data_IF_807389530626
#
_entry.id   IF_807389530626
#
_cell.length_a   1.000
_cell.length_b   1.000
_cell.length_c   1.000
_cell.angle_alpha   90.00
_cell.angle_beta   90.00
_cell.angle_gamma   90.00
#
_symmetry.space_group_name_H-M   'P 1'
#
loop_
_entity.id
_entity.type
_entity.pdbx_description
1 polymer ?
#
# COMPACT_ATOMS: atom_id res chain seq x y z
N UNK A 1 -71.93 -2.27 -59.21
CA UNK A 1 -73.24 -2.67 -58.49
C UNK A 1 -72.90 -3.11 -57.00
N UNK A 2 -72.77 -2.24 -56.44
CA UNK A 2 -74.39 -1.85 -55.19
C UNK A 2 -74.06 -2.81 -54.41
N UNK A 3 -74.71 -2.81 -53.06
CA UNK A 3 -75.16 -2.00 -51.69
C UNK A 3 -74.15 -1.74 -50.85
N UNK A 4 -74.73 -0.47 -50.62
CA UNK A 4 -74.58 -0.29 -48.76
C UNK A 4 -75.56 -0.68 -47.54
N UNK A 5 -75.13 -0.70 -46.55
CA UNK A 5 -76.28 -1.26 -45.65
C UNK A 5 -75.58 -0.42 -44.26
N UNK A 6 -75.66 0.50 -44.02
CA UNK A 6 -76.30 1.27 -42.66
C UNK A 6 -76.41 1.01 -41.48
N UNK A 7 -75.87 1.97 -40.85
CA UNK A 7 -76.05 2.22 -39.19
C UNK A 7 -77.20 2.13 -38.30
N UNK A 8 -76.86 1.08 -37.21
CA UNK A 8 -77.99 1.37 -36.21
C UNK A 8 -77.16 1.71 -34.82
N UNK A 9 -77.60 2.96 -34.35
CA UNK A 9 -76.97 2.99 -33.14
C UNK A 9 -77.89 2.57 -32.17
N UNK A 10 -77.49 1.93 -30.83
CA UNK A 10 -78.46 1.78 -29.42
C UNK A 10 -78.28 3.32 -28.57
N UNK A 11 -79.31 3.27 -27.83
CA UNK A 11 -79.87 4.72 -27.27
C UNK A 11 -79.47 4.65 -25.94
N UNK A 12 -79.00 6.40 -25.40
CA UNK A 12 -78.57 6.63 -24.30
C UNK A 12 -79.49 5.89 -23.00
N UNK A 13 -78.77 5.42 -22.11
CA UNK A 13 -79.18 4.96 -20.57
C UNK A 13 -79.08 5.85 -19.71
N UNK A 14 -80.41 6.82 -19.37
CA UNK A 14 -80.72 7.77 -18.14
C UNK A 14 -80.00 7.97 -16.85
N UNK A 15 -79.46 8.27 -16.61
CA UNK A 15 -79.01 8.81 -15.49
C UNK A 15 -79.85 8.28 -13.97
N UNK A 16 -79.56 8.11 -13.49
CA UNK A 16 -80.27 7.81 -11.94
C UNK A 16 -79.35 8.42 -10.98
N UNK A 17 -79.67 9.37 -10.30
CA UNK A 17 -79.16 9.64 -9.13
C UNK A 17 -79.59 9.42 -8.16
N UNK A 18 -78.72 8.01 -7.26
CA UNK A 18 -79.30 7.77 -5.78
C UNK A 18 -78.72 6.71 -5.29
N UNK A 19 -77.56 6.43 -5.05
CA UNK A 19 -77.28 5.21 -4.17
C UNK A 19 -75.85 5.65 -3.28
N UNK A 20 -76.07 6.79 -2.29
CA UNK A 20 -74.91 6.83 -1.61
C UNK A 20 -74.87 5.44 -0.68
N UNK A 21 -73.21 4.80 -1.30
CA UNK A 21 -72.42 3.70 -0.90
C UNK A 21 -71.53 4.09 -0.25
N UNK A 22 -72.08 3.82 1.77
CA UNK A 22 -71.33 4.03 2.72
C UNK A 22 -70.57 3.09 2.59
N UNK A 23 -68.82 3.45 2.10
CA UNK A 23 -67.86 3.59 2.13
C UNK A 23 -67.64 3.34 3.73
N UNK A 24 -67.67 1.92 4.43
CA UNK A 24 -66.77 1.29 5.67
C UNK A 24 -65.14 2.25 5.47
N UNK A 25 -65.08 2.69 6.43
CA UNK A 25 -63.33 2.77 6.58
C UNK A 25 -62.69 1.66 7.04
N UNK A 26 -62.32 0.99 6.37
CA UNK A 26 -60.84 0.27 6.64
C UNK A 26 -59.33 1.36 7.00
N UNK A 27 -59.38 1.30 8.06
CA UNK A 27 -58.23 2.04 7.86
C UNK A 27 -57.12 0.52 7.73
N UNK A 28 -56.66 1.44 6.20
CA UNK A 28 -55.14 0.56 5.97
C UNK A 28 -53.96 1.02 7.09
N UNK A 29 -54.14 0.17 7.78
CA UNK A 29 -52.79 0.32 8.72
C UNK A 29 -51.68 0.06 8.29
N UNK A 30 -51.60 0.19 6.91
CA UNK A 30 -50.27 0.17 5.92
C UNK A 30 -49.74 1.34 5.84
N UNK A 31 -50.79 2.34 6.33
CA UNK A 31 -49.69 4.15 5.85
C UNK A 31 -49.17 4.40 6.73
N UNK A 32 -48.90 3.60 8.32
CA UNK A 32 -48.32 4.25 9.31
C UNK A 32 -46.54 3.77 9.30
N UNK A 33 -46.14 2.93 8.67
CA UNK A 33 -45.06 1.83 8.62
C UNK A 33 -44.28 2.90 8.13
N UNK A 34 -42.81 2.64 9.30
CA UNK A 34 -41.87 3.45 9.17
C UNK A 34 -41.30 4.03 7.79
N UNK A 35 -41.35 2.53 7.24
CA UNK A 35 -41.12 2.97 5.41
C UNK A 35 -41.02 4.33 4.43
N UNK A 36 -42.62 4.91 5.21
CA UNK A 36 -43.16 6.08 4.28
C UNK A 36 -42.29 7.71 4.95
N UNK A 37 -42.06 7.36 6.05
CA UNK A 37 -40.93 8.46 6.43
C UNK A 37 -39.49 8.22 5.76
N UNK A 38 -38.77 6.97 5.53
CA UNK A 38 -37.42 6.96 5.07
C UNK A 38 -37.27 7.11 4.09
N UNK A 39 -38.30 6.94 2.82
CA UNK A 39 -38.51 7.34 1.92
C UNK A 39 -38.12 9.11 1.37
N UNK A 40 -38.97 9.82 2.74
CA UNK A 40 -38.67 11.25 2.51
C UNK A 40 -37.28 11.85 2.69
N UNK A 41 -36.21 10.40 3.76
CA UNK A 41 -35.04 11.32 4.26
C UNK A 41 -34.14 10.43 3.62
N UNK A 42 -34.78 9.31 2.66
CA UNK A 42 -33.75 8.03 1.79
C UNK A 42 -32.86 8.93 1.23
N UNK A 43 -32.67 10.09 0.43
CA UNK A 43 -32.21 11.01 -0.56
C UNK A 43 -30.81 11.22 0.76
N UNK A 44 -31.09 11.84 1.73
CA UNK A 44 -30.07 12.48 2.50
C UNK A 44 -29.31 11.04 3.40
N UNK A 45 -30.44 10.20 3.70
CA UNK A 45 -29.25 8.74 4.10
C UNK A 45 -28.25 8.10 3.29
N UNK A 46 -28.80 8.31 1.90
CA UNK A 46 -27.64 7.98 1.24
C UNK A 46 -26.93 8.84 0.95
N UNK A 47 -26.87 10.45 1.04
CA UNK A 47 -26.25 11.34 0.94
C UNK A 47 -24.86 11.23 1.91
N UNK A 48 -25.77 10.72 3.10
CA UNK A 48 -24.63 10.24 4.55
C UNK A 48 -23.95 9.60 4.15
N UNK A 49 -24.53 7.97 3.54
CA UNK A 49 -23.99 7.03 3.37
C UNK A 49 -22.52 6.95 2.36
N UNK A 50 -22.66 7.45 1.80
CA UNK A 50 -21.96 8.01 0.38
C UNK A 50 -20.99 8.67 0.93
N UNK A 51 -20.82 10.19 1.84
CA UNK A 51 -20.06 10.77 2.38
C UNK A 51 -19.14 9.76 3.55
N UNK A 52 -19.78 8.74 4.71
CA UNK A 52 -18.93 7.95 5.28
C UNK A 52 -18.40 6.85 4.64
N UNK A 53 -18.98 6.65 3.68
CA UNK A 53 -17.90 5.19 2.73
C UNK A 53 -16.77 6.29 2.07
N UNK A 54 -17.29 7.40 1.45
CA UNK A 54 -16.23 8.19 0.97
C UNK A 54 -14.96 8.56 2.00
N UNK A 55 -15.72 8.72 2.94
CA UNK A 55 -14.72 9.06 4.03
C UNK A 55 -14.13 7.74 4.73
N UNK A 56 -14.65 6.72 4.67
CA UNK A 56 -13.92 5.51 4.81
C UNK A 56 -13.09 5.04 4.36
N UNK A 57 -13.13 5.03 2.90
CA UNK A 57 -12.03 4.99 1.70
C UNK A 57 -11.15 5.86 1.85
N UNK A 58 -10.78 6.96 2.30
CA UNK A 58 -10.12 8.04 2.36
C UNK A 58 -8.76 7.56 3.48
N UNK A 59 -9.62 7.33 4.61
CA UNK A 59 -9.19 6.91 6.17
C UNK A 59 -8.72 5.29 6.14
N UNK A 60 -9.47 4.31 5.51
CA UNK A 60 -8.37 3.01 5.29
C UNK A 60 -7.68 3.11 4.46
N UNK A 61 -7.09 3.76 3.59
CA UNK A 61 -5.92 3.62 2.69
C UNK A 61 -6.20 2.79 1.32
N UNK A 62 -7.50 2.29 1.52
CA UNK A 62 -7.80 1.23 -0.08
C UNK A 62 -8.23 1.91 -1.42
N UNK A 63 -7.18 3.00 -1.50
CA UNK A 63 -6.92 3.58 -3.07
C UNK A 63 -5.94 3.80 -3.47
N UNK A 64 -4.42 3.84 -2.68
CA UNK A 64 -3.54 4.05 -2.90
C UNK A 64 -2.53 3.50 -4.76
N UNK A 65 -4.16 3.41 -5.49
CA UNK A 65 -3.44 2.99 -6.85
C UNK A 65 -3.45 3.99 -7.76
N UNK A 66 -2.55 4.88 -7.87
CA UNK A 66 -2.39 6.33 -8.90
C UNK A 66 -3.79 6.65 -9.22
N UNK A 67 -5.18 7.67 -8.53
CA UNK A 67 -6.05 8.36 -8.82
C UNK A 67 -6.37 9.03 -7.85
N UNK A 68 -5.74 9.81 -6.92
CA UNK A 68 -5.76 10.43 -5.68
C UNK A 68 -7.07 11.67 -6.11
N UNK A 69 -8.26 11.02 -5.70
CA UNK A 69 -9.41 12.14 -4.98
C UNK A 69 -9.01 13.51 -4.80
N UNK A 70 -7.78 13.10 -4.31
CA UNK A 70 -7.36 14.83 -3.36
C UNK A 70 -6.80 15.98 -4.93
N UNK A 71 -5.91 14.72 -5.72
CA UNK A 71 -5.73 15.43 -6.86
C UNK A 71 -6.98 16.65 -7.37
N UNK A 72 -8.01 15.99 -7.69
CA UNK A 72 -9.42 15.97 -8.03
C UNK A 72 -9.97 17.23 -7.50
N UNK A 73 -9.98 17.08 -6.00
CA UNK A 73 -10.38 17.81 -5.02
C UNK A 73 -9.50 19.68 -4.80
N UNK A 74 -8.52 19.38 -5.28
CA UNK A 74 -7.49 20.45 -5.15
C UNK A 74 -7.18 21.17 -5.70
N UNK A 75 -7.76 20.69 -7.64
CA UNK A 75 -8.28 20.87 -8.87
C UNK A 75 -9.57 22.31 -8.94
N UNK A 76 -10.68 21.56 -8.08
CA UNK A 76 -12.09 22.00 -7.86
C UNK A 76 -12.34 23.24 -7.03
N UNK A 77 -11.45 22.87 -5.54
CA UNK A 77 -11.55 24.01 -4.30
C UNK A 77 -10.90 25.32 -4.56
N UNK A 78 -9.76 24.96 -6.22
CA UNK A 78 -8.79 26.53 -5.69
C UNK A 78 -7.90 26.54 -4.57
N UNK A 79 -7.48 26.00 -3.22
CA UNK A 79 -6.80 26.07 -2.01
C UNK A 79 -5.54 26.12 -2.65
N UNK A 80 -4.68 26.72 -3.80
CA UNK A 80 -3.45 27.29 -4.28
C UNK A 80 -2.46 26.57 -2.93
N UNK A 81 -2.42 24.64 -2.31
CA UNK A 81 -1.29 25.03 -1.95
C UNK A 81 0.28 24.84 -2.88
N UNK A 82 0.71 25.93 -3.05
CA UNK A 82 1.97 26.59 -4.17
C UNK A 82 2.78 25.84 -4.18
N UNK A 83 2.74 24.31 -3.32
CA UNK A 83 4.10 23.23 -3.98
C UNK A 83 3.86 22.39 -4.87
N UNK A 84 4.90 21.70 -4.73
CA UNK A 84 5.10 20.37 -6.11
C UNK A 84 3.48 19.19 -5.83
N UNK A 85 2.70 19.39 -7.48
CA UNK A 85 2.11 18.42 -7.28
C UNK A 85 2.75 16.95 -8.17
N UNK A 86 2.40 15.97 -7.75
CA UNK A 86 2.78 14.62 -8.46
C UNK A 86 2.50 15.01 -9.73
N UNK A 87 0.82 15.00 -10.33
CA UNK A 87 0.87 15.60 -11.64
C UNK A 87 1.62 16.05 -13.00
N UNK A 88 2.10 16.98 -11.84
CA UNK A 88 2.52 17.72 -13.14
C UNK A 88 4.04 17.50 -13.16
N UNK A 89 4.32 17.06 -11.86
CA UNK A 89 6.02 16.73 -11.74
C UNK A 89 6.53 15.36 -13.10
N UNK A 90 4.93 14.76 -12.57
CA UNK A 90 4.97 13.37 -13.94
C UNK A 90 5.09 14.06 -14.95
N UNK A 91 4.22 14.78 -15.36
CA UNK A 91 4.32 15.35 -16.82
C UNK A 91 5.60 16.05 -17.11
N UNK A 92 6.36 16.67 -16.33
CA UNK A 92 7.62 17.16 -16.55
C UNK A 92 8.97 16.50 -16.42
N UNK A 93 8.70 15.44 -15.70
CA UNK A 93 10.05 14.50 -15.98
C UNK A 93 9.86 13.81 -16.98
N UNK A 94 8.09 13.15 -17.59
CA UNK A 94 8.21 12.95 -19.33
C UNK A 94 8.57 13.39 -20.21
N UNK A 95 8.17 15.00 -20.14
CA UNK A 95 8.70 15.89 -21.15
C UNK A 95 10.00 16.11 -21.36
N UNK A 96 10.97 15.94 -20.17
CA UNK A 96 12.32 16.32 -19.77
C UNK A 96 13.00 15.61 -19.13
N UNK A 97 13.14 14.16 -19.30
CA UNK A 97 13.74 13.10 -18.10
C UNK A 97 15.16 13.72 -18.25
N UNK A 98 15.90 14.95 -18.45
CA UNK A 98 17.34 15.10 -17.90
C UNK A 98 17.40 16.29 -17.00
N UNK A 99 16.09 16.76 -17.31
CA UNK A 99 15.45 17.99 -15.91
C UNK A 99 15.57 17.49 -14.55
N UNK A 100 16.74 17.64 -14.11
CA UNK A 100 17.20 17.46 -12.24
C UNK A 100 16.00 18.03 -11.60
N UNK A 101 15.79 19.12 -11.59
CA UNK A 101 14.77 19.91 -11.35
C UNK A 101 13.53 19.42 -10.66
N UNK A 102 12.84 18.92 -12.70
CA UNK A 102 11.59 18.34 -12.24
C UNK A 102 11.71 16.84 -11.53
N UNK A 103 12.92 16.29 -11.73
CA UNK A 103 12.76 14.90 -10.61
C UNK A 103 12.92 15.29 -8.63
N UNK A 104 13.20 16.67 -8.59
CA UNK A 104 13.38 17.21 -7.55
C UNK A 104 12.41 17.34 -7.07
N UNK A 105 11.35 17.89 -7.59
CA UNK A 105 10.14 18.41 -7.30
C UNK A 105 8.90 16.99 -7.05
N UNK A 106 9.31 16.65 -8.40
CA UNK A 106 8.55 15.16 -7.95
C UNK A 106 8.46 14.17 -6.81
N UNK A 107 10.01 14.28 -6.55
CA UNK A 107 10.06 13.13 -5.41
C UNK A 107 9.72 14.08 -4.14
N UNK A 108 9.98 15.42 -3.83
CA UNK A 108 9.37 16.13 -3.14
C UNK A 108 7.63 16.02 -3.01
N UNK A 109 7.08 15.94 -4.20
CA UNK A 109 5.59 15.84 -4.34
C UNK A 109 5.17 14.06 -3.61
N UNK A 110 6.16 13.44 -3.77
CA UNK A 110 5.53 12.03 -3.57
C UNK A 110 6.22 12.12 -1.70
N UNK A 111 7.34 12.98 -0.70
CA UNK A 111 7.11 13.14 0.18
C UNK A 111 6.11 13.51 1.13
N UNK A 112 5.87 14.34 0.50
CA UNK A 112 4.58 15.41 0.90
C UNK A 112 3.39 14.05 1.25
N UNK A 113 3.14 13.43 0.03
CA UNK A 113 2.05 11.96 0.32
C UNK A 113 2.44 11.10 1.21
N UNK A 114 4.20 10.75 2.07
CA UNK A 114 4.40 9.60 2.38
C UNK A 114 4.36 8.68 1.51
N UNK A 115 4.72 8.76 -0.32
CA UNK A 115 4.79 7.44 -0.70
C UNK A 115 6.49 7.50 -0.76
N UNK A 116 7.11 7.01 0.15
CA UNK A 116 8.47 7.25 0.23
C UNK A 116 8.85 6.27 -1.18
N UNK A 117 8.35 5.18 -1.15
CA UNK A 117 8.64 4.54 -2.50
C UNK A 117 9.19 5.20 -3.71
N UNK A 118 7.79 5.69 -4.05
CA UNK A 118 8.04 6.49 -5.27
C UNK A 118 8.66 7.60 -4.74
N UNK A 119 8.71 8.69 -3.89
CA UNK A 119 10.04 9.81 -3.29
C UNK A 119 11.68 9.13 -4.25
N UNK A 120 11.84 7.82 -3.04
CA UNK A 120 12.95 7.26 -3.39
C UNK A 120 13.14 7.05 -5.21
N UNK A 121 12.49 6.49 -5.67
CA UNK A 121 12.73 6.43 -7.22
C UNK A 121 12.96 7.46 -8.08
N UNK A 122 12.12 8.77 -7.45
CA UNK A 122 12.27 9.91 -7.92
C UNK A 122 14.17 10.63 -7.36
N UNK A 123 13.82 10.35 -6.11
CA UNK A 123 15.54 10.58 -6.13
C UNK A 123 16.34 10.06 -6.38
N UNK A 124 16.35 8.79 -6.95
CA UNK A 124 17.18 7.92 -7.38
C UNK A 124 17.38 8.39 -8.92
N UNK A 125 16.79 9.08 -9.50
CA UNK A 125 16.88 9.90 -10.88
C UNK A 125 17.84 10.96 -10.56
N UNK A 126 17.35 12.30 -9.82
CA UNK A 126 17.73 13.42 -9.14
C UNK A 126 19.39 12.74 -8.97
N UNK A 127 20.01 12.11 -8.26
CA UNK A 127 21.40 11.65 -8.04
C UNK A 127 21.76 11.00 -8.87
N UNK A 128 21.16 10.66 -9.51
CA UNK A 128 22.12 10.19 -11.48
C UNK A 128 22.49 11.39 -12.07
N UNK A 129 20.96 12.44 -12.11
CA UNK A 129 21.70 13.65 -12.94
C UNK A 129 22.83 14.43 -12.04
N UNK A 130 22.54 14.68 -10.28
CA UNK A 130 23.56 15.55 -9.75
C UNK A 130 24.03 14.44 -8.72
N UNK A 131 25.29 13.83 -8.58
CA UNK A 131 25.41 12.82 -8.10
C UNK A 131 26.79 13.42 -7.06
N UNK A 132 26.87 14.92 -6.83
CA UNK A 132 27.70 15.61 -5.97
C UNK A 132 26.49 16.22 -5.44
N UNK A 133 25.60 16.33 -5.31
CA UNK A 133 24.57 16.70 -4.32
C UNK A 133 24.58 16.07 -3.26
N UNK A 134 24.81 16.66 -2.01
CA UNK A 134 24.44 15.53 -0.74
C UNK A 134 23.12 15.65 0.29
N UNK A 135 22.62 16.87 -0.24
CA UNK A 135 21.76 16.64 0.55
C UNK A 135 20.63 15.68 -0.15
N UNK A 136 20.60 15.93 -1.62
CA UNK A 136 19.23 15.06 -1.98
C UNK A 136 19.88 13.63 -1.92
N UNK A 137 20.85 13.20 -1.68
CA UNK A 137 21.56 11.98 -1.03
C UNK A 137 21.47 11.43 -0.10
N UNK A 138 21.02 12.16 1.17
CA UNK A 138 20.80 12.15 2.78
C UNK A 138 19.28 11.92 2.53
N UNK A 139 18.45 13.05 1.91
CA UNK A 139 17.20 12.53 1.61
C UNK A 139 16.45 11.40 0.53
N UNK A 140 16.92 10.60 -0.29
CA UNK A 140 17.61 9.48 -1.14
C UNK A 140 17.02 8.44 0.35
N UNK A 141 18.30 8.74 0.79
CA UNK A 141 18.73 7.83 1.82
C UNK A 141 17.59 7.21 3.25
N UNK A 142 17.41 8.82 3.74
CA UNK A 142 15.63 8.96 4.22
C UNK A 142 14.89 7.99 3.89
N UNK A 143 14.13 8.09 2.70
CA UNK A 143 12.92 7.60 2.13
C UNK A 143 13.12 6.33 1.94
N UNK A 144 14.78 5.72 1.76
CA UNK A 144 14.92 4.02 1.54
C UNK A 144 14.87 3.41 2.85
N UNK A 145 14.99 4.56 3.81
CA UNK A 145 14.92 3.96 5.15
C UNK A 145 13.27 4.15 5.95
N UNK A 146 12.57 4.79 5.28
CA UNK A 146 10.69 4.50 5.50
C UNK A 146 10.45 3.78 4.80
N UNK A 147 10.89 3.53 3.56
CA UNK A 147 10.50 2.28 2.79
C UNK A 147 10.77 1.01 3.28
N UNK A 148 12.28 1.09 3.95
CA UNK A 148 12.70 -0.50 4.55
C UNK A 148 11.45 -0.62 5.64
N UNK A 149 11.41 0.26 6.29
CA UNK A 149 10.57 0.16 7.87
C UNK A 149 8.73 -0.54 7.60
N UNK A 150 8.57 0.12 6.45
CA UNK A 150 7.61 -0.31 5.95
C UNK A 150 7.20 -1.76 4.74
N UNK A 151 8.32 -1.93 4.59
CA UNK A 151 8.68 -3.44 3.86
C UNK A 151 8.75 -4.32 4.82
N UNK A 152 9.51 -4.15 5.75
CA UNK A 152 9.56 -5.01 7.32
C UNK A 152 8.52 -5.36 7.55
N UNK A 153 7.21 -4.71 8.00
CA UNK A 153 6.19 -4.61 8.58
C UNK A 153 5.52 -5.62 7.92
N UNK A 154 5.17 -5.10 6.84
CA UNK A 154 4.45 -5.70 5.47
C UNK A 154 5.01 -7.28 5.53
N UNK A 155 6.25 -7.36 4.83
CA UNK A 155 7.04 -8.94 5.69
C UNK A 155 6.56 -9.53 6.71
N UNK A 156 6.49 -9.05 7.81
CA UNK A 156 5.94 -9.35 8.96
C UNK A 156 4.19 -9.93 9.12
N UNK A 157 3.79 -9.49 8.05
CA UNK A 157 2.05 -9.70 8.30
C UNK A 157 2.05 -10.59 7.58
N UNK A 158 3.02 -10.90 6.18
CA UNK A 158 3.33 -12.21 5.40
C UNK A 158 3.17 -13.09 5.81
N UNK A 159 4.42 -12.99 6.51
CA UNK A 159 5.02 -14.51 7.14
C UNK A 159 3.76 -14.86 8.28
N UNK A 160 3.23 -14.17 8.98
CA UNK A 160 1.88 -14.42 9.91
C UNK A 160 0.89 -15.04 8.75
N UNK A 161 0.59 -14.67 8.10
CA UNK A 161 -0.52 -14.92 7.23
C UNK A 161 0.13 -16.23 6.09
N UNK A 162 1.04 -16.12 6.18
CA UNK A 162 1.49 -17.81 5.52
C UNK A 162 1.53 -19.34 6.63
N UNK A 163 1.73 -18.56 7.79
CA UNK A 163 1.94 -19.78 8.66
C UNK A 163 0.35 -20.07 9.09
N UNK A 164 0.06 -19.34 9.16
CA UNK A 164 -2.12 -19.45 9.34
C UNK A 164 -2.61 -20.42 8.24
N UNK A 165 -2.38 -20.06 6.92
CA UNK A 165 -2.67 -21.23 6.08
C UNK A 165 -2.00 -22.38 6.03
N UNK A 166 -1.76 -23.09 6.85
CA UNK A 166 -0.66 -24.03 7.16
C UNK A 166 -2.47 -25.38 6.29
N UNK A 167 -2.31 -25.96 5.11
CA UNK A 167 -2.88 -27.23 4.42
C UNK A 167 -3.38 -27.86 5.74
N UNK A 168 -4.76 -27.80 6.08
CA UNK A 168 -5.46 -28.69 7.01
C UNK A 168 -5.93 -29.91 6.12
N UNK A 169 -5.53 -31.04 6.85
CA UNK A 169 -6.08 -32.29 6.32
C UNK A 169 -7.72 -32.61 6.74
N UNK A 170 -8.65 -32.11 6.09
CA UNK A 170 -9.98 -32.61 6.32
C UNK A 170 -10.73 -33.98 6.29
N UNK A 171 -10.97 -34.55 7.20
CA UNK A 171 -11.85 -35.92 6.76
C UNK A 171 -11.38 -36.55 8.32
N UNK A 172 -12.67 -37.70 8.50
CA UNK A 172 -12.19 -38.52 9.85
C UNK A 172 -11.22 -39.36 9.74
N UNK A 173 -10.75 -39.56 11.13
CA UNK A 173 -9.59 -39.92 12.04
C UNK A 173 -9.23 -41.15 11.05
N UNK A 174 -7.87 -41.09 10.25
CA UNK A 174 -7.38 -41.85 9.55
C UNK A 174 -7.68 -43.84 10.11
N UNK A 175 -7.97 -43.73 11.22
CA UNK A 175 -8.16 -45.03 11.73
C UNK A 175 -9.64 -45.31 11.94
N UNK A 176 -10.51 -44.56 11.59
CA UNK A 176 -12.24 -44.68 11.28
C UNK A 176 -11.79 -45.95 9.92
N UNK A 177 -12.93 -46.40 9.52
CA UNK A 177 -13.44 -47.11 8.50
C UNK A 177 -13.87 -46.24 7.26
N UNK A 178 -14.15 -45.25 8.26
CA UNK A 178 -14.86 -43.68 6.64
C UNK A 178 -13.41 -43.25 6.63
N UNK A 179 -12.53 -43.24 7.04
CA UNK A 179 -11.26 -41.97 6.72
C UNK A 179 -10.46 -42.91 6.00
N UNK A 180 -10.15 -44.99 6.45
CA UNK A 180 -9.90 -45.57 5.31
C UNK A 180 -10.31 -45.59 4.39
N UNK A 181 -11.68 -45.49 4.01
CA UNK A 181 -11.95 -45.27 2.44
C UNK A 181 -12.09 -43.99 1.92
N UNK A 182 -12.07 -43.26 2.46
CA UNK A 182 -11.86 -42.06 2.08
C UNK A 182 -10.59 -41.39 1.70
N UNK A 183 -9.65 -41.54 2.88
CA UNK A 183 -8.56 -41.18 2.46
C UNK A 183 -8.49 -39.59 2.90
N UNK A 184 -7.05 -39.28 3.49
CA UNK A 184 -6.99 -37.59 3.29
C UNK A 184 -7.57 -37.20 2.25
N UNK A 185 -8.52 -36.07 2.49
CA UNK A 185 -8.64 -35.10 1.50
C UNK A 185 -7.98 -33.52 1.87
N UNK A 186 -7.57 -34.26 0.56
CA UNK A 186 -6.55 -32.42 -0.01
C UNK A 186 -7.35 -31.31 0.44
N UNK A 187 -6.98 -30.16 0.88
CA UNK A 187 -7.55 -29.06 0.44
C UNK A 187 -6.52 -28.22 0.02
N UNK A 188 -7.48 -27.79 -1.58
CA UNK A 188 -6.84 -27.40 -2.61
C UNK A 188 -6.78 -25.92 -2.20
N UNK A 189 -7.42 -25.15 -1.51
CA UNK A 189 -8.05 -23.88 -1.22
C UNK A 189 -6.74 -23.15 -0.59
N UNK A 190 -6.92 -24.13 1.29
CA UNK A 190 -5.67 -23.90 2.05
C UNK A 190 -4.08 -24.16 1.30
N UNK A 191 -4.31 -25.18 0.79
CA UNK A 191 -2.62 -25.15 -0.11
C UNK A 191 -2.43 -24.17 -1.12
N UNK A 192 -3.57 -23.54 -1.90
CA UNK A 192 -3.47 -22.51 -2.71
C UNK A 192 -3.14 -21.12 -1.95
N UNK A 193 -3.78 -20.90 -1.02
CA UNK A 193 -4.04 -19.83 -0.49
C UNK A 193 -2.62 -19.65 0.30
N UNK A 194 -1.86 -21.02 1.20
CA UNK A 194 -0.74 -21.07 2.05
C UNK A 194 0.54 -21.05 0.85
N UNK A 195 0.67 -21.48 -0.58
CA UNK A 195 1.58 -21.18 -1.70
C UNK A 195 1.51 -19.80 -2.24
N UNK A 196 0.38 -19.17 -1.97
CA UNK A 196 0.49 -17.97 -2.17
C UNK A 196 0.91 -16.50 -1.49
N UNK A 197 0.35 -16.90 0.03
CA UNK A 197 0.67 -16.17 1.14
C UNK A 197 2.74 -16.59 1.17
N UNK A 198 2.91 -17.60 0.62
CA UNK A 198 4.74 -17.77 0.99
C UNK A 198 5.30 -17.20 0.00
N UNK A 199 4.91 -17.29 -1.52
CA UNK A 199 5.45 -16.45 -2.51
C UNK A 199 5.29 -15.00 -2.05
N UNK A 200 4.42 -14.16 -1.60
CA UNK A 200 3.91 -12.90 -1.62
C UNK A 200 5.31 -12.88 -0.32
N UNK A 201 4.89 -13.39 0.41
CA UNK A 201 6.57 -13.40 1.43
C UNK A 201 8.07 -13.15 1.05
N UNK A 202 8.57 -14.50 0.25
CA UNK A 202 9.32 -14.37 -0.35
C UNK A 202 9.64 -13.23 -1.32
N UNK A 203 8.78 -12.66 -1.81
CA UNK A 203 8.88 -11.75 -2.47
C UNK A 203 9.25 -10.10 -2.32
N UNK A 204 8.42 -10.19 -1.04
CA UNK A 204 8.60 -9.18 0.46
C UNK A 204 10.11 -9.09 0.59
N UNK A 205 10.92 -10.31 1.12
CA UNK A 205 11.83 -10.26 1.29
C UNK A 205 12.90 -10.04 0.56
N UNK A 206 12.41 -10.18 -0.92
CA UNK A 206 13.68 -10.15 -2.13
C UNK A 206 13.43 -8.48 -2.35
N UNK A 207 12.16 -7.35 -1.69
CA UNK A 207 12.07 -6.07 -2.18
C UNK A 207 12.69 -5.29 -0.72
N UNK A 208 13.01 -6.65 0.43
CA UNK A 208 13.17 -5.35 1.61
C UNK A 208 15.11 -5.46 1.44
N UNK A 209 15.79 -6.69 0.31
CA UNK A 209 16.83 -6.65 0.37
C UNK A 209 17.76 -5.79 -0.98
N UNK A 210 16.73 -5.77 -1.85
CA UNK A 210 16.62 -4.27 -3.26
C UNK A 210 17.49 -3.21 -2.46
N UNK A 211 16.15 -2.99 -1.75
CA UNK A 211 16.33 -1.43 -0.79
C UNK A 211 16.92 -1.76 0.08
N UNK A 212 17.67 -2.39 0.52
CA UNK A 212 18.49 -2.35 1.67
C UNK A 212 19.93 -2.26 0.96
N UNK A 213 20.12 -2.88 -0.16
CA UNK A 213 21.21 -2.54 -1.05
C UNK A 213 21.35 -0.77 -1.68
N UNK A 214 20.01 -0.51 -2.04
CA UNK A 214 20.28 0.83 -2.35
C UNK A 214 20.56 1.92 -1.33
N UNK A 215 20.08 1.55 -0.13
CA UNK A 215 20.53 2.29 1.31
C UNK A 215 22.02 2.49 1.04
N UNK A 216 22.76 1.71 1.10
CA UNK A 216 23.75 0.89 1.29
C UNK A 216 24.68 1.93 -0.18
N UNK A 217 23.87 1.90 -1.31
CA UNK A 217 24.53 2.39 -2.36
C UNK A 217 24.54 3.85 -2.04
N UNK A 218 23.56 4.37 -1.53
CA UNK A 218 23.40 5.85 -1.42
C UNK A 218 24.28 6.13 0.01
N UNK A 219 24.24 5.38 0.94
CA UNK A 219 25.24 5.52 2.08
C UNK A 219 26.97 6.05 1.65
N UNK A 220 27.83 4.46 0.75
CA UNK A 220 28.37 4.77 -0.25
C UNK A 220 29.24 6.40 -0.92
N UNK A 221 27.67 6.51 -1.32
CA UNK A 221 28.05 7.97 -2.10
C UNK A 221 27.87 9.44 -1.68
N UNK A 222 27.48 9.05 -0.47
CA UNK A 222 27.42 10.24 0.76
C UNK A 222 29.03 9.62 1.50
N UNK A 223 29.03 9.05 1.79
CA UNK A 223 30.80 8.61 2.44
C UNK A 223 31.78 8.93 1.54
N UNK A 224 31.73 9.22 0.28
CA UNK A 224 33.00 9.82 -0.72
C UNK A 224 32.90 11.07 -0.67
N UNK A 225 31.66 11.87 -0.66
CA UNK A 225 31.48 12.86 -0.63
C UNK A 225 31.77 14.24 0.93
N UNK A 226 31.38 13.22 1.64
CA UNK A 226 31.68 14.15 3.29
C UNK A 226 32.76 12.83 3.86
N UNK A 227 33.99 12.68 3.70
CA UNK A 227 34.70 11.60 4.11
C UNK A 227 35.17 11.53 5.73
N UNK A 228 35.08 12.61 5.97
CA UNK A 228 35.81 13.37 7.35
C UNK A 228 34.80 12.92 8.18
N UNK A 229 33.23 12.87 7.94
CA UNK A 229 31.68 12.57 8.44
C UNK A 229 31.32 11.38 9.35
N UNK A 230 31.62 11.27 10.69
CA UNK A 230 31.60 10.01 11.34
C UNK A 230 30.40 9.21 11.11
N UNK A 231 29.10 10.52 11.09
CA UNK A 231 27.79 10.40 11.52
C UNK A 231 27.07 9.53 10.05
N UNK A 232 27.89 9.63 8.87
CA UNK A 232 27.54 9.01 7.51
C UNK A 232 28.49 7.84 7.54
N UNK A 233 29.47 7.63 7.83
CA UNK A 233 30.16 6.14 8.49
C UNK A 233 29.27 4.90 8.95
N UNK A 234 29.03 5.57 10.46
CA UNK A 234 28.25 4.64 11.10
C UNK A 234 26.71 4.61 10.57
N UNK A 235 25.97 5.22 9.65
CA UNK A 235 24.67 4.92 8.72
C UNK A 235 25.38 4.06 8.05
N UNK A 236 26.23 3.95 7.07
CA UNK A 236 26.99 3.06 6.16
C UNK A 236 26.85 2.11 6.47
N UNK A 237 27.69 1.58 7.67
CA UNK A 237 27.76 0.41 8.59
C UNK A 237 26.55 -0.31 8.65
N UNK A 238 25.62 0.64 9.31
CA UNK A 238 23.85 0.14 9.94
C UNK A 238 23.33 -0.30 8.49
N UNK A 239 23.54 0.26 7.58
CA UNK A 239 22.66 0.14 6.55
C UNK A 239 23.29 -1.02 5.37
N UNK A 240 24.52 -1.46 5.40
CA UNK A 240 25.31 -2.49 5.58
C UNK A 240 25.04 -3.37 5.87
N UNK A 241 24.79 -3.65 7.21
CA UNK A 241 24.00 -4.82 8.14
C UNK A 241 22.77 -5.22 8.01
N UNK A 242 22.40 -4.33 7.86
CA UNK A 242 20.67 -4.25 7.32
C UNK A 242 20.18 -5.05 5.76
N UNK A 243 21.69 -4.58 5.29
CA UNK A 243 21.55 -5.48 3.59
C UNK A 243 22.48 -6.62 3.74
N UNK A 244 22.89 -7.32 5.06
CA UNK A 244 23.78 -8.42 5.39
C UNK A 244 25.07 -8.36 4.49
N UNK A 245 25.67 -6.79 4.22
CA UNK A 245 26.92 -6.89 3.81
C UNK A 245 27.87 -6.59 4.86
N UNK A 246 28.24 -7.59 5.44
CA UNK A 246 28.93 -7.48 6.80
C UNK A 246 30.27 -7.00 6.26
N UNK A 247 31.03 -7.35 5.33
CA UNK A 247 31.96 -6.59 5.16
C UNK A 247 32.36 -5.41 4.84
N UNK A 248 31.31 -4.44 3.88
CA UNK A 248 31.43 -3.04 3.80
C UNK A 248 30.88 -2.80 5.06
N UNK A 249 29.92 -3.28 6.33
CA UNK A 249 29.58 -2.83 7.42
C UNK A 249 30.78 -2.88 8.29
N UNK A 250 31.88 -3.46 8.62
CA UNK A 250 32.73 -4.05 9.40
C UNK A 250 33.78 -2.76 9.00
N UNK A 251 34.20 -2.49 7.73
CA UNK A 251 34.91 -1.23 7.22
C UNK A 251 34.69 -0.24 7.33
N UNK A 252 32.90 0.15 7.27
CA UNK A 252 32.48 1.42 7.66
C UNK A 252 32.54 1.95 9.04
N UNK A 253 32.34 0.75 10.05
CA UNK A 253 33.06 0.81 11.68
C UNK A 253 33.74 0.88 11.95
N UNK A 254 34.29 0.60 11.24
CA UNK A 254 36.45 0.69 11.66
C UNK A 254 36.37 2.22 11.50
N UNK A 255 35.92 2.62 10.01
CA UNK A 255 36.05 3.74 9.89
C UNK A 255 35.35 4.88 10.64
N UNK A 256 34.57 4.63 10.98
CA UNK A 256 33.64 5.81 12.49
C UNK A 256 34.70 5.58 13.13
N UNK A 257 35.01 4.71 13.88
CA UNK A 257 35.68 4.02 15.50
C UNK A 257 36.84 5.14 14.96
N UNK A 258 37.57 5.51 13.89
CA UNK A 258 38.62 5.89 13.73
C UNK A 258 38.13 7.33 14.29
N UNK A 259 37.49 7.94 13.44
CA UNK A 259 37.00 9.68 12.95
C UNK A 259 36.38 10.01 13.93
N UNK A 260 35.95 9.39 14.56
CA UNK A 260 35.42 9.49 16.41
C UNK A 260 35.59 8.33 17.34
N UNK A 261 36.87 8.97 18.20
CA UNK A 261 37.35 7.36 18.95
C UNK A 261 36.49 7.41 20.17
N UNK A 262 35.88 8.64 20.67
CA UNK A 262 35.52 9.08 22.27
C UNK A 262 33.93 9.00 22.00
N UNK A 263 33.25 8.91 20.60
CA UNK A 263 31.49 8.97 20.63
C UNK A 263 31.38 7.94 21.34
N UNK A 264 30.18 8.13 22.25
CA UNK A 264 28.92 7.09 22.65
C UNK A 264 28.83 5.85 22.05
N UNK A 265 28.71 5.93 20.74
CA UNK A 265 28.12 4.55 19.68
C UNK A 265 29.61 3.57 19.58
N UNK A 266 30.73 3.78 19.89
CA UNK A 266 31.99 3.08 19.52
C UNK A 266 32.14 1.70 20.40
N UNK A 267 31.75 1.87 22.07
CA UNK A 267 31.91 0.57 22.41
C UNK A 267 30.88 -0.62 21.45
N UNK A 268 29.70 0.06 21.33
CA UNK A 268 28.48 -0.96 20.81
C UNK A 268 29.04 -1.08 19.01
N UNK A 269 30.02 -0.26 18.12
CA UNK A 269 30.43 -0.58 16.84
C UNK A 269 31.97 -1.82 17.30
N UNK A 270 32.40 -1.62 18.33
CA UNK A 270 33.54 -2.77 18.42
C UNK A 270 32.55 -3.86 18.40
N UNK A 271 32.13 -4.23 19.20
CA UNK A 271 30.51 -5.32 19.73
C UNK A 271 30.48 -5.70 18.11
N UNK A 272 29.67 -5.06 17.27
CA UNK A 272 29.05 -5.37 16.28
C UNK A 272 30.15 -6.21 14.91
N UNK A 273 31.58 -4.90 14.93
CA UNK A 273 32.49 -5.28 14.50
C UNK A 273 33.19 -7.17 14.74
N UNK A 274 33.27 -7.41 16.19
CA UNK A 274 33.55 -8.79 16.59
C UNK A 274 32.23 -9.79 16.37
N UNK A 275 31.15 -9.13 16.07
CA UNK A 275 30.02 -10.12 15.97
C UNK A 275 29.61 -10.23 14.26
N UNK A 276 30.13 -9.76 13.64
CA UNK A 276 30.27 -9.83 11.91
C UNK A 276 31.83 -10.57 11.42
N UNK A 277 32.51 -10.34 11.99
CA UNK A 277 34.01 -11.10 11.91
C UNK A 277 33.70 -12.87 12.03
N UNK A 278 33.09 -12.84 13.38
CA UNK A 278 32.58 -14.00 13.79
C UNK A 278 31.38 -14.86 12.75
N UNK A 279 31.13 -14.09 12.20
CA UNK A 279 29.69 -14.51 11.41
C UNK A 279 30.48 -15.20 10.02
N UNK A 280 31.61 -13.83 9.47
CA UNK A 280 32.28 -14.39 8.10
C UNK A 280 32.97 -15.27 8.36
N UNK A 281 33.39 -16.21 9.55
CA UNK A 281 34.58 -16.56 9.94
C UNK A 281 33.89 -18.00 9.94
N UNK A 282 32.60 -18.42 10.57
CA UNK A 282 31.72 -19.32 10.57
C UNK A 282 31.28 -19.83 9.02
N UNK A 283 30.55 -19.00 8.21
CA UNK A 283 30.28 -19.24 7.05
C UNK A 283 31.39 -19.23 5.86
N UNK A 284 32.59 -18.81 6.12
CA UNK A 284 33.95 -19.54 5.55
C UNK A 284 33.91 -21.41 5.81
N UNK A 285 33.73 -21.46 7.02
CA UNK A 285 33.93 -22.79 7.53
C UNK A 285 32.98 -23.75 6.74
N UNK A 286 31.74 -23.35 6.70
CA UNK A 286 30.51 -24.59 6.11
C UNK A 286 30.86 -25.10 4.62
N UNK A 287 31.88 -23.71 4.32
CA UNK A 287 31.09 -23.80 2.30
C UNK A 287 32.92 -24.91 1.85
N UNK A 288 33.94 -25.19 3.30
CA UNK A 288 34.72 -26.28 2.41
C UNK A 288 34.59 -27.50 3.70
N UNK A 289 33.58 -27.68 3.96
CA UNK A 289 33.50 -29.40 4.23
C UNK A 289 31.79 -29.98 3.62
#
# INVERSE_FOLDING_TARGET
MARAAAKQRPPARRHDPGRKHKDSSGQRYEDTLFFNRLRTHAKWVFVLLIIVFAGSFVFLGVGSSGLGLGDLFNGITGSGSSGPSVSKGLDATAKNPKDAQAWKDLATAYDAKADYASAAAAWQQYTRLRPKDADALNLYAQDLGQQLQIQGTDAQNLQLAAQQYQPSTYGPPSTSPLGRALGSLSDPIGQSAGTSASTAYQNALVGLQQTATQLVGAFKSLARLQPAEPTVRLQLAQAAETAGDATTAIAAYKQFIKLAPDDASVPQAKARIKALEKQLAGSSATTQG
#
